data_IF_021024550755
#
_entry.id   IF_021024550755
#
_cell.length_a   1.000
_cell.length_b   1.000
_cell.length_c   1.000
_cell.angle_alpha   90.00
_cell.angle_beta   90.00
_cell.angle_gamma   90.00
#
_symmetry.space_group_name_H-M   'P 1'
#
loop_
_entity.id
_entity.type
_entity.pdbx_description
1 polymer ?
#
# COMPACT_ATOMS: atom_id res chain seq x y z
N UNK A 1 -58.53 -37.64 -50.07
CA UNK A 1 -57.92 -36.55 -50.73
C UNK A 1 -57.39 -35.42 -49.41
N UNK A 2 -57.73 -36.24 -48.50
CA UNK A 2 -57.87 -35.19 -46.84
C UNK A 2 -56.40 -35.80 -45.86
N UNK A 3 -55.82 -36.51 -46.85
CA UNK A 3 -54.38 -36.87 -45.82
C UNK A 3 -52.94 -36.15 -46.51
N UNK A 4 -52.80 -35.18 -47.50
CA UNK A 4 -52.10 -34.38 -48.08
C UNK A 4 -52.07 -32.65 -47.81
N UNK A 5 -53.11 -33.03 -47.61
CA UNK A 5 -53.26 -30.81 -46.96
C UNK A 5 -53.02 -30.62 -45.83
N UNK A 6 -52.77 -32.18 -44.75
CA UNK A 6 -52.20 -31.62 -43.02
C UNK A 6 -50.53 -32.05 -43.31
N UNK A 7 -50.41 -32.59 -43.77
CA UNK A 7 -48.95 -32.95 -43.94
C UNK A 7 -48.05 -31.53 -44.77
N UNK A 8 -48.95 -31.11 -45.85
CA UNK A 8 -47.99 -29.93 -46.31
C UNK A 8 -48.13 -28.39 -45.38
N UNK A 9 -49.10 -28.55 -44.10
CA UNK A 9 -48.88 -26.98 -43.18
C UNK A 9 -47.65 -27.77 -42.24
N UNK A 10 -47.95 -28.92 -42.02
CA UNK A 10 -46.99 -29.30 -40.80
C UNK A 10 -45.19 -28.74 -41.65
N UNK A 11 -44.92 -29.03 -42.76
CA UNK A 11 -43.64 -28.63 -43.23
C UNK A 11 -43.81 -27.60 -43.66
N UNK A 12 -44.66 -26.52 -43.46
CA UNK A 12 -44.73 -24.80 -43.90
C UNK A 12 -44.51 -24.11 -42.49
N UNK A 13 -44.62 -24.62 -41.48
CA UNK A 13 -44.17 -24.49 -40.22
C UNK A 13 -42.64 -24.79 -39.35
N UNK A 14 -42.11 -25.86 -40.13
CA UNK A 14 -41.21 -25.80 -39.63
C UNK A 14 -40.00 -25.24 -40.01
N UNK A 15 -40.90 -24.81 -41.48
CA UNK A 15 -39.79 -23.61 -42.12
C UNK A 15 -39.53 -22.41 -41.30
N UNK A 16 -39.57 -22.17 -40.61
CA UNK A 16 -40.31 -20.59 -39.76
C UNK A 16 -39.19 -20.83 -38.64
N UNK A 17 -38.62 -21.52 -38.40
CA UNK A 17 -37.66 -21.25 -36.69
C UNK A 17 -36.41 -19.92 -37.67
N UNK A 18 -36.80 -18.60 -36.71
CA UNK A 18 -36.12 -17.86 -37.23
C UNK A 18 -34.66 -17.97 -36.70
N UNK A 19 -33.61 -18.01 -37.57
CA UNK A 19 -32.37 -17.66 -36.77
C UNK A 19 -32.08 -16.87 -36.30
N UNK A 20 -32.67 -16.70 -35.06
CA UNK A 20 -31.78 -15.69 -33.81
C UNK A 20 -30.46 -15.84 -33.83
N UNK A 21 -29.69 -15.09 -34.58
CA UNK A 21 -28.17 -14.97 -34.18
C UNK A 21 -28.51 -13.79 -33.70
N UNK A 22 -28.61 -13.68 -32.19
CA UNK A 22 -28.31 -12.92 -31.30
C UNK A 22 -27.04 -12.31 -31.52
N UNK A 23 -26.54 -11.21 -32.20
CA UNK A 23 -26.08 -10.44 -32.79
C UNK A 23 -25.02 -9.86 -31.48
N UNK A 24 -23.48 -10.80 -31.18
CA UNK A 24 -23.39 -10.18 -30.45
C UNK A 24 -23.03 -9.28 -30.32
N UNK A 25 -23.44 -8.10 -28.92
CA UNK A 25 -22.83 -6.96 -29.03
C UNK A 25 -21.65 -6.88 -28.93
N UNK A 26 -20.85 -5.98 -30.31
CA UNK A 26 -19.48 -5.95 -30.44
C UNK A 26 -19.58 -4.47 -29.63
N UNK A 27 -19.34 -4.67 -28.29
CA UNK A 27 -19.32 -3.59 -26.80
C UNK A 27 -17.62 -3.56 -27.93
N UNK A 28 -17.36 -2.80 -28.47
CA UNK A 28 -16.28 -1.82 -28.77
C UNK A 28 -15.68 -1.32 -27.43
N UNK A 29 -15.03 -2.64 -26.94
CA UNK A 29 -14.08 -2.40 -25.59
C UNK A 29 -12.99 -1.22 -26.40
N UNK A 30 -13.23 -0.02 -27.08
CA UNK A 30 -12.35 1.27 -26.98
C UNK A 30 -12.54 2.39 -25.92
N UNK A 31 -12.89 2.04 -24.79
CA UNK A 31 -12.64 2.41 -23.61
C UNK A 31 -10.83 2.25 -22.84
N UNK A 32 -9.98 2.77 -23.26
CA UNK A 32 -8.61 2.97 -22.76
C UNK A 32 -9.14 4.04 -21.88
N UNK A 33 -9.17 3.16 -20.53
CA UNK A 33 -9.90 3.70 -19.35
C UNK A 33 -8.80 4.90 -19.03
N UNK A 34 -8.55 5.87 -19.39
CA UNK A 34 -8.08 6.87 -19.21
C UNK A 34 -8.41 8.04 -18.27
N UNK A 35 -8.57 7.38 -17.29
CA UNK A 35 -8.54 8.26 -15.60
C UNK A 35 -8.00 8.24 -14.65
N UNK A 36 -8.28 10.11 -14.34
CA UNK A 36 -7.47 10.41 -13.52
C UNK A 36 -7.20 9.60 -12.06
N UNK A 37 -6.64 9.16 -10.94
CA UNK A 37 -6.83 8.47 -10.04
C UNK A 37 -6.14 9.41 -8.65
N UNK A 38 -6.99 10.18 -7.81
CA UNK A 38 -6.28 10.85 -6.42
C UNK A 38 -6.77 10.37 -5.74
N UNK A 39 -6.13 10.39 -4.59
CA UNK A 39 -5.50 10.39 -3.52
C UNK A 39 -5.28 11.12 -2.29
N UNK A 40 -5.65 11.23 -1.28
CA UNK A 40 -4.97 12.38 -0.35
C UNK A 40 -5.92 12.61 1.01
N UNK A 41 -5.19 12.20 2.21
CA UNK A 41 -6.01 12.37 3.42
C UNK A 41 -4.88 13.61 4.74
N UNK A 42 -6.13 14.59 4.86
CA UNK A 42 -5.09 15.61 5.49
C UNK A 42 -5.46 15.31 7.35
N UNK A 43 -4.48 14.56 7.66
CA UNK A 43 -4.51 14.08 9.91
C UNK A 43 -4.05 15.34 10.30
N UNK A 44 -4.55 15.22 11.74
CA UNK A 44 -4.14 15.86 12.59
C UNK A 44 -2.53 15.60 13.21
N UNK A 45 -1.83 14.51 12.50
CA UNK A 45 -0.77 13.76 12.94
C UNK A 45 0.41 14.30 12.38
N UNK A 46 1.69 14.26 13.03
CA UNK A 46 2.69 15.12 12.60
C UNK A 46 3.44 14.29 11.65
N UNK A 47 3.19 13.67 10.66
CA UNK A 47 3.74 13.22 9.59
C UNK A 47 3.51 13.24 8.02
N UNK A 48 4.65 12.58 7.62
CA UNK A 48 4.67 13.22 6.32
C UNK A 48 2.98 12.86 5.46
N UNK A 49 2.34 14.06 4.99
CA UNK A 49 1.16 14.13 4.19
C UNK A 49 1.56 13.74 2.80
N UNK A 50 1.23 12.58 1.96
CA UNK A 50 1.28 12.66 0.77
C UNK A 50 0.10 12.66 -0.33
N UNK A 51 0.20 13.48 -1.28
CA UNK A 51 -1.34 13.81 -1.97
C UNK A 51 -0.44 12.77 -3.36
N UNK A 52 -1.42 11.41 -4.24
CA UNK A 52 -1.22 10.92 -4.99
C UNK A 52 -1.83 11.32 -6.24
N UNK A 53 -1.09 11.29 -6.83
CA UNK A 53 -2.02 12.06 -8.48
C UNK A 53 -1.33 10.74 -9.89
N UNK A 54 -2.15 10.06 -10.11
CA UNK A 54 -2.21 8.86 -11.33
C UNK A 54 -3.12 8.67 -12.46
N UNK A 55 -2.75 8.39 -13.41
CA UNK A 55 -3.88 7.99 -14.41
C UNK A 55 -3.74 6.56 -14.64
N UNK A 56 -4.74 6.17 -15.00
CA UNK A 56 -5.11 4.47 -15.44
C UNK A 56 -4.70 4.67 -16.70
N UNK A 57 -4.42 3.93 -17.30
CA UNK A 57 -3.42 3.44 -18.29
C UNK A 57 -3.75 1.58 -18.71
N UNK A 58 -4.38 1.42 -20.18
CA UNK A 58 -4.30 -0.28 -20.52
C UNK A 58 -3.52 0.06 -21.17
N UNK A 59 -2.29 -0.98 -21.57
CA UNK A 59 -1.69 -1.41 -22.39
C UNK A 59 -3.18 -1.70 -23.79
N UNK A 60 -2.49 -1.33 -24.78
CA UNK A 60 -3.18 -1.60 -25.85
C UNK A 60 -2.94 -3.05 -26.72
N UNK A 61 -1.98 -3.70 -26.32
CA UNK A 61 -1.48 -4.73 -26.81
C UNK A 61 -1.67 -5.68 -26.01
N UNK A 62 -1.42 -5.64 -24.87
CA UNK A 62 -1.60 -7.11 -23.90
C UNK A 62 -2.94 -6.69 -22.80
N UNK A 63 -3.76 -5.45 -22.94
CA UNK A 63 -5.00 -5.48 -22.23
C UNK A 63 -4.57 -5.07 -20.71
N UNK A 64 -3.31 -5.18 -20.51
CA UNK A 64 -3.15 -5.38 -19.01
C UNK A 64 -3.14 -3.68 -18.37
N UNK A 65 -4.12 -3.42 -17.81
CA UNK A 65 -3.99 -2.23 -16.48
C UNK A 65 -2.87 -2.01 -16.01
N UNK A 66 -2.49 -0.63 -15.72
CA UNK A 66 -1.68 0.29 -15.15
C UNK A 66 -1.60 1.44 -14.64
N UNK A 67 -1.01 2.06 -14.28
CA UNK A 67 -0.80 3.68 -13.47
C UNK A 67 0.45 4.54 -14.03
N UNK A 68 -0.09 5.23 -14.48
CA UNK A 68 0.98 6.35 -15.05
C UNK A 68 1.24 7.80 -14.00
N UNK A 69 2.42 7.90 -13.43
CA UNK A 69 1.95 8.59 -12.48
C UNK A 69 2.09 10.18 -12.86
N UNK A 70 1.53 11.03 -12.12
CA UNK A 70 1.03 12.49 -13.06
C UNK A 70 2.16 13.47 -12.24
N UNK A 71 2.91 14.00 -13.54
CA UNK A 71 4.21 14.62 -12.67
C UNK A 71 4.44 16.31 -13.34
N UNK A 72 4.77 16.88 -11.97
CA UNK A 72 4.87 18.07 -12.53
C UNK A 72 3.68 19.21 -12.76
N UNK A 73 2.57 18.73 -12.10
CA UNK A 73 1.71 19.52 -11.43
C UNK A 73 1.24 19.86 -9.83
N UNK A 74 0.76 21.53 -10.41
CA UNK A 74 0.94 22.06 -9.02
C UNK A 74 -0.07 21.91 -8.36
N UNK A 75 0.15 21.21 -6.94
CA UNK A 75 -0.96 20.93 -5.78
C UNK A 75 -1.09 21.47 -4.69
N UNK A 76 -2.23 22.10 -3.94
CA UNK A 76 -2.22 22.97 -3.38
C UNK A 76 -3.53 22.25 -2.58
N UNK A 77 -3.44 22.77 -0.66
CA UNK A 77 -4.61 22.20 -0.14
C UNK A 77 -5.07 23.62 0.38
N UNK A 78 -6.02 24.48 0.09
CA UNK A 78 -6.76 25.22 0.82
C UNK A 78 -7.37 25.38 2.09
N UNK A 79 -7.05 25.92 3.05
CA UNK A 79 -7.47 25.98 4.23
C UNK A 79 -8.28 27.14 4.18
N UNK A 80 -9.56 27.19 5.30
CA UNK A 80 -11.33 27.67 4.95
C UNK A 80 -11.10 28.79 4.33
N UNK A 81 -11.15 28.04 3.11
CA UNK A 81 -11.19 29.16 1.68
C UNK A 81 -10.18 30.15 1.40
N UNK A 82 -9.20 30.29 2.22
CA UNK A 82 -8.19 31.57 2.02
C UNK A 82 -6.44 31.12 2.35
N UNK A 83 -6.49 30.16 3.03
CA UNK A 83 -5.17 30.29 3.30
C UNK A 83 -4.65 29.01 2.45
N UNK A 84 -3.45 28.81 1.85
CA UNK A 84 -3.17 28.28 0.30
C UNK A 84 -1.55 27.13 1.25
N UNK A 85 -1.96 25.73 0.93
CA UNK A 85 -0.56 25.25 1.54
C UNK A 85 -0.30 24.34 0.19
N UNK A 86 0.69 24.82 0.03
CA UNK A 86 1.90 24.27 -1.04
C UNK A 86 2.22 22.96 -1.22
N UNK A 87 2.43 21.86 -1.92
CA UNK A 87 2.93 20.93 -1.73
C UNK A 87 3.92 20.53 -2.74
N UNK A 88 5.06 20.09 -2.29
CA UNK A 88 6.23 19.79 -3.16
C UNK A 88 6.48 17.95 -4.03
N UNK A 89 6.47 17.60 -5.19
CA UNK A 89 7.02 16.49 -5.37
C UNK A 89 7.99 16.31 -5.47
N UNK A 90 7.85 14.89 -4.69
CA UNK A 90 9.00 14.03 -3.99
C UNK A 90 9.53 13.12 -4.82
N UNK A 91 8.74 12.10 -5.32
CA UNK A 91 8.35 10.93 -6.15
C UNK A 91 7.50 11.54 -6.93
N UNK A 92 7.84 11.16 -8.57
CA UNK A 92 6.82 10.98 -9.56
C UNK A 92 5.53 10.60 -9.14
N UNK A 93 4.44 11.52 -9.14
CA UNK A 93 3.17 11.31 -8.55
C UNK A 93 3.04 11.78 -7.06
N UNK A 94 4.40 12.00 -6.64
CA UNK A 94 3.62 12.33 -5.47
C UNK A 94 4.32 13.64 -4.57
N UNK A 95 2.72 14.10 -3.87
CA UNK A 95 2.75 15.71 -4.01
C UNK A 95 2.99 15.42 -2.49
N UNK A 96 3.74 16.26 -1.50
CA UNK A 96 4.02 16.21 0.08
C UNK A 96 3.61 17.21 0.37
N UNK A 97 2.90 17.73 1.87
CA UNK A 97 2.53 18.88 2.13
C UNK A 97 4.07 19.79 2.96
N UNK A 98 3.97 20.54 3.33
CA UNK A 98 5.44 20.68 4.63
C UNK A 98 4.97 19.38 5.96
N UNK A 99 6.37 19.37 5.87
CA UNK A 99 6.74 18.30 6.87
C UNK A 99 6.32 18.69 8.77
N UNK A 100 6.09 19.92 8.77
CA UNK A 100 5.25 20.97 10.16
C UNK A 100 3.92 20.65 9.87
N UNK A 101 3.23 21.24 9.01
CA UNK A 101 1.67 21.03 8.34
C UNK A 101 0.82 20.35 9.54
N UNK A 102 0.21 20.20 10.22
CA UNK A 102 -0.78 19.53 10.45
C UNK A 102 -2.05 20.18 10.40
N UNK A 103 -3.32 18.84 10.11
CA UNK A 103 -4.38 19.27 10.23
C UNK A 103 -5.36 20.06 11.67
N UNK A 104 -6.08 20.99 11.29
CA UNK A 104 -7.00 21.21 12.91
C UNK A 104 -8.02 20.58 12.86
N UNK A 105 -8.79 19.94 14.27
CA UNK A 105 -10.04 19.50 14.05
C UNK A 105 -11.11 20.81 13.89
N UNK A 106 -12.45 20.59 13.01
CA UNK A 106 -13.21 21.62 12.69
C UNK A 106 -13.07 22.80 11.81
N UNK A 107 -12.13 22.63 11.26
CA UNK A 107 -11.49 23.63 9.72
C UNK A 107 -11.10 22.55 8.58
N UNK A 108 -11.64 22.94 7.56
CA UNK A 108 -12.09 23.14 6.47
C UNK A 108 -11.01 23.18 5.36
N UNK A 109 -10.69 21.86 4.50
CA UNK A 109 -9.90 21.63 3.78
C UNK A 109 -10.36 21.16 2.07
N UNK A 110 -10.03 21.63 1.57
CA UNK A 110 -9.96 21.84 0.06
C UNK A 110 -8.86 21.52 -0.77
N UNK A 111 -8.90 20.10 -1.68
CA UNK A 111 -7.98 20.02 -2.56
C UNK A 111 -7.79 21.08 -4.03
N UNK A 112 -6.67 21.49 -4.31
CA UNK A 112 -6.69 22.28 -5.74
C UNK A 112 -5.69 21.63 -6.28
N UNK A 113 -5.71 21.46 -7.89
CA UNK A 113 -4.43 20.92 -8.52
C UNK A 113 -4.33 21.19 -9.89
N UNK A 114 -3.26 21.88 -10.06
CA UNK A 114 -3.27 22.01 -11.69
C UNK A 114 -2.06 21.58 -12.56
N UNK A 115 -2.52 20.47 -13.60
CA UNK A 115 -1.66 19.73 -14.49
C UNK A 115 -0.60 20.48 -15.24
N UNK A 116 0.36 20.07 -15.71
CA UNK A 116 1.52 20.28 -16.74
C UNK A 116 0.81 21.17 -18.29
N UNK A 117 -0.64 20.36 -18.35
CA UNK A 117 -1.07 20.52 -19.63
C UNK A 117 -2.03 22.23 -19.32
N UNK A 118 -2.03 22.79 -18.43
CA UNK A 118 -3.18 23.62 -17.75
C UNK A 118 -4.31 23.35 -17.25
N UNK A 119 -4.76 21.60 -17.65
CA UNK A 119 -5.65 21.66 -16.43
C UNK A 119 -6.45 21.65 -15.51
N UNK A 120 -7.55 21.85 -14.46
CA UNK A 120 -7.42 22.36 -13.27
C UNK A 120 -8.70 21.75 -12.67
N UNK A 121 -8.55 20.71 -11.25
CA UNK A 121 -9.50 20.44 -10.90
C UNK A 121 -9.20 20.82 -9.20
N UNK A 122 -10.64 20.46 -8.60
CA UNK A 122 -10.88 20.86 -7.26
C UNK A 122 -11.68 19.59 -6.79
N UNK A 123 -11.22 19.85 -5.34
CA UNK A 123 -12.40 18.87 -4.91
C UNK A 123 -13.41 19.82 -4.19
N UNK A 124 -14.47 18.85 -3.78
CA UNK A 124 -15.38 19.58 -2.49
C UNK A 124 -14.48 19.90 -0.70
N UNK A 125 -14.88 20.76 -0.36
CA UNK A 125 -14.77 21.22 0.57
C UNK A 125 -15.09 19.70 2.02
N UNK A 126 -13.97 19.44 2.83
CA UNK A 126 -14.01 18.45 4.39
C UNK A 126 -13.80 18.98 5.06
N UNK A 127 -14.86 19.16 6.13
CA UNK A 127 -14.52 19.61 7.68
C UNK A 127 -14.09 18.54 8.23
N UNK A 128 -12.87 18.75 8.85
CA UNK A 128 -12.13 17.72 9.67
C UNK A 128 -12.63 17.16 11.08
N UNK A 129 -13.21 16.05 11.29
CA UNK A 129 -14.31 16.22 12.54
C UNK A 129 -13.49 15.51 13.66
N UNK A 130 -14.07 15.62 14.93
CA UNK A 130 -13.38 15.35 16.09
C UNK A 130 -13.14 14.21 16.03
N UNK A 131 -12.46 13.05 16.97
CA UNK A 131 -12.12 11.60 16.97
C UNK A 131 -12.03 11.42 18.62
N UNK A 132 -12.85 10.73 19.23
CA UNK A 132 -12.89 10.16 20.44
C UNK A 132 -11.72 8.85 20.62
N UNK A 133 -10.50 8.92 21.73
CA UNK A 133 -9.19 8.55 22.21
C UNK A 133 -9.71 7.20 22.06
N UNK A 134 -8.47 6.26 21.83
CA UNK A 134 -8.74 4.57 21.63
C UNK A 134 -8.92 4.47 23.24
N UNK A 135 -9.27 3.43 24.01
CA UNK A 135 -9.54 3.74 25.16
C UNK A 135 -8.89 2.48 25.85
N UNK A 136 -9.47 0.84 24.93
CA UNK A 136 -8.44 -0.60 25.11
C UNK A 136 -7.90 -0.46 24.01
N UNK A 137 -7.20 -1.51 23.96
CA UNK A 137 -6.49 -2.34 22.67
C UNK A 137 -6.07 -4.07 23.23
N UNK A 138 -6.40 -5.00 22.22
CA UNK A 138 -6.33 -6.11 23.06
C UNK A 138 -6.29 -7.00 21.83
N UNK A 139 -5.30 -7.85 22.03
CA UNK A 139 -4.65 -8.53 21.34
C UNK A 139 -4.71 -9.87 21.60
N UNK A 140 -4.96 -11.23 20.30
CA UNK A 140 -5.06 -12.19 20.31
C UNK A 140 -4.55 -13.31 18.89
N UNK A 141 -3.34 -13.91 19.17
CA UNK A 141 -3.13 -14.59 18.39
C UNK A 141 -3.93 -15.73 18.00
N UNK A 142 -3.96 -15.50 16.53
CA UNK A 142 -4.88 -16.78 15.65
C UNK A 142 -4.31 -17.30 14.73
N UNK A 143 -4.17 -18.84 14.58
CA UNK A 143 -3.43 -19.50 13.47
C UNK A 143 -3.89 -19.47 12.46
N UNK A 144 -5.51 -18.55 12.51
CA UNK A 144 -6.17 -19.07 10.62
C UNK A 144 -7.33 -17.75 10.78
N UNK A 145 -6.54 -16.59 11.57
CA UNK A 145 -7.21 -15.42 10.64
C UNK A 145 -7.15 -14.77 9.94
N UNK A 146 -6.26 -14.87 8.95
CA UNK A 146 -6.11 -14.20 7.60
C UNK A 146 -7.15 -15.03 6.50
N UNK A 147 -7.86 -13.80 5.52
CA UNK A 147 -8.32 -14.77 4.73
C UNK A 147 -7.34 -15.83 3.57
N UNK A 148 -7.91 -16.46 2.75
CA UNK A 148 -7.39 -17.51 1.88
C UNK A 148 -6.53 -16.81 0.76
N UNK A 149 -7.29 -15.50 0.49
CA UNK A 149 -6.45 -14.86 -0.53
C UNK A 149 -5.31 -13.80 0.06
N UNK A 150 -5.29 -13.93 1.46
CA UNK A 150 -4.09 -12.93 2.60
C UNK A 150 -3.03 -14.15 2.70
N UNK A 151 -3.42 -15.14 2.56
CA UNK A 151 -2.64 -16.58 2.94
C UNK A 151 -1.26 -16.44 2.19
N UNK A 152 -0.18 -16.02 3.21
CA UNK A 152 1.48 -16.23 2.73
C UNK A 152 1.13 -17.69 2.14
N UNK A 153 1.77 -17.89 1.03
CA UNK A 153 2.09 -19.27 0.03
C UNK A 153 0.60 -19.67 -0.02
N UNK A 154 -0.61 -18.68 -0.37
CA UNK A 154 -2.12 -19.28 -0.42
C UNK A 154 -2.20 -20.61 0.50
N UNK A 155 -1.87 -20.61 1.75
CA UNK A 155 -1.68 -21.81 2.57
C UNK A 155 -1.57 -21.07 4.46
N UNK A 156 -0.93 -20.30 4.79
CA UNK A 156 -0.24 -19.30 6.12
C UNK A 156 -1.17 -18.52 6.70
N UNK A 157 -1.76 -18.70 7.00
CA UNK A 157 -3.02 -17.89 7.84
C UNK A 157 -2.92 -17.50 9.57
N UNK A 158 -1.43 -17.40 9.70
CA UNK A 158 -1.28 -16.91 11.29
C UNK A 158 -1.25 -15.77 11.51
N UNK A 159 -2.07 -14.69 12.48
CA UNK A 159 -2.12 -13.44 12.46
C UNK A 159 -2.69 -13.09 13.97
N UNK A 160 -1.98 -11.74 14.64
CA UNK A 160 -2.61 -11.63 15.75
C UNK A 160 -4.16 -10.86 15.56
N UNK A 161 -4.89 -11.26 15.79
CA UNK A 161 -5.99 -10.13 15.68
C UNK A 161 -6.05 -9.39 17.03
N UNK A 162 -6.31 -7.87 16.14
CA UNK A 162 -6.28 -6.66 17.20
C UNK A 162 -7.54 -5.97 17.50
N UNK A 163 -7.94 -6.04 18.79
CA UNK A 163 -9.06 -5.11 19.09
C UNK A 163 -9.65 -4.18 19.65
N UNK A 164 -9.68 -2.92 19.25
CA UNK A 164 -9.61 -2.45 20.12
C UNK A 164 -11.51 -2.34 21.01
N UNK A 165 -11.48 -0.96 21.84
CA UNK A 165 -11.97 -0.38 22.92
C UNK A 165 -12.51 1.11 22.85
N UNK A 166 -13.44 1.88 22.50
CA UNK A 166 -13.64 3.26 22.42
C UNK A 166 -14.62 3.73 22.74
N UNK A 167 -14.65 5.11 23.26
CA UNK A 167 -15.97 5.63 23.94
C UNK A 167 -16.64 6.63 23.12
N UNK A 168 -17.56 6.51 22.13
CA UNK A 168 -18.29 7.40 21.14
C UNK A 168 -18.70 8.54 21.65
N UNK A 169 -18.75 9.70 21.07
CA UNK A 169 -19.85 10.52 21.50
C UNK A 169 -21.06 10.61 21.52
N UNK A 170 -21.78 11.43 22.68
CA UNK A 170 -23.01 11.25 22.71
C UNK A 170 -24.23 11.90 21.79
N UNK A 171 -25.01 11.81 20.91
CA UNK A 171 -25.92 12.73 20.12
C UNK A 171 -25.35 13.16 18.88
N UNK A 172 -24.31 12.64 18.44
CA UNK A 172 -23.73 12.71 17.09
C UNK A 172 -23.65 11.45 16.14
N UNK A 173 -24.15 11.72 14.88
CA UNK A 173 -23.79 10.54 14.02
C UNK A 173 -22.30 10.47 13.34
N UNK A 174 -21.37 9.41 14.18
CA UNK A 174 -19.94 9.48 14.01
C UNK A 174 -19.81 8.43 12.62
N UNK A 175 -18.97 8.38 12.22
CA UNK A 175 -18.46 7.42 11.23
C UNK A 175 -16.87 7.35 11.56
N UNK A 176 -16.17 6.34 11.60
CA UNK A 176 -15.03 5.58 11.37
C UNK A 176 -14.40 4.86 10.86
N UNK A 177 -13.03 5.03 10.74
CA UNK A 177 -11.97 4.30 9.93
C UNK A 177 -10.66 3.81 10.92
N UNK A 178 -10.82 2.37 10.68
CA UNK A 178 -9.44 2.02 11.43
C UNK A 178 -8.66 1.76 9.97
N UNK A 179 -7.06 1.72 10.51
CA UNK A 179 -6.02 1.94 9.86
C UNK A 179 -5.29 1.00 11.05
N UNK A 180 -4.18 0.64 10.49
CA UNK A 180 -2.58 0.01 11.57
C UNK A 180 -1.47 0.40 10.65
N UNK A 181 -0.73 0.55 11.28
CA UNK A 181 0.88 0.42 10.62
C UNK A 181 2.16 -0.35 11.55
N UNK A 182 2.50 -1.51 11.17
CA UNK A 182 3.13 -2.23 11.67
C UNK A 182 4.66 -2.07 11.54
N UNK A 183 5.38 -2.03 12.71
CA UNK A 183 7.12 -1.88 12.88
C UNK A 183 7.21 -3.07 12.99
N UNK A 184 7.67 -4.01 12.09
CA UNK A 184 8.33 -5.46 12.52
C UNK A 184 9.74 -5.42 12.21
N UNK A 185 10.80 -6.13 13.33
CA UNK A 185 11.98 -5.91 13.35
C UNK A 185 12.58 -6.80 12.03
N UNK A 186 13.37 -5.97 11.55
CA UNK A 186 14.23 -6.58 10.03
C UNK A 186 15.58 -6.73 10.21
N UNK A 187 15.91 -8.41 9.51
CA UNK A 187 17.35 -8.98 9.87
C UNK A 187 17.91 -8.68 8.45
N UNK A 188 17.44 -8.33 7.62
CA UNK A 188 18.26 -8.13 6.56
C UNK A 188 18.10 -7.02 5.75
N UNK A 189 19.04 -5.92 5.52
CA UNK A 189 18.77 -4.87 5.26
C UNK A 189 19.04 -4.26 3.66
N UNK A 190 19.47 -4.96 3.16
CA UNK A 190 20.25 -5.29 1.70
C UNK A 190 20.34 -6.13 0.95
N UNK A 191 19.98 -5.77 -0.54
CA UNK A 191 19.86 -7.62 -1.25
C UNK A 191 20.78 -6.55 -2.51
N UNK A 192 21.63 -7.07 -2.82
CA UNK A 192 22.23 -6.70 -4.07
C UNK A 192 22.11 -7.83 -4.93
N UNK A 193 21.37 -8.02 -6.08
CA UNK A 193 21.39 -8.30 -7.41
C UNK A 193 22.95 -8.43 -8.61
N UNK A 194 23.44 -9.29 -8.39
CA UNK A 194 25.37 -9.47 -9.56
C UNK A 194 25.84 -8.11 -9.11
N UNK A 195 25.80 -8.09 -7.48
CA UNK A 195 26.34 -7.25 -6.81
C UNK A 195 27.05 -7.62 -5.60
N UNK A 196 27.77 -6.94 -5.12
CA UNK A 196 28.70 -6.85 -3.69
C UNK A 196 27.97 -5.86 -2.89
N UNK A 197 27.12 -5.69 -1.68
CA UNK A 197 27.76 -4.46 -0.95
C UNK A 197 29.39 -4.46 -0.23
N UNK A 198 29.04 -2.88 -0.29
CA UNK A 198 30.78 -2.17 -0.24
C UNK A 198 30.46 -1.20 1.09
N UNK A 199 31.06 -1.43 1.91
CA UNK A 199 31.14 -0.38 3.51
C UNK A 199 31.69 1.04 2.55
N UNK A 200 33.23 0.59 2.15
CA UNK A 200 33.90 1.59 1.51
C UNK A 200 33.98 1.69 -0.02
N UNK A 201 34.58 3.01 -1.01
CA UNK A 201 34.52 2.71 -2.50
C UNK A 201 35.60 2.49 -2.31
N UNK A 202 35.12 1.47 -3.81
CA UNK A 202 35.67 0.21 -4.17
C UNK A 202 36.29 0.92 -6.10
N UNK A 203 37.57 0.95 -5.73
CA UNK A 203 38.34 1.55 -7.21
C UNK A 203 38.60 0.22 -8.04
N UNK A 204 38.35 0.53 -9.14
CA UNK A 204 39.35 -0.37 -10.47
C UNK A 204 41.14 -0.60 -10.02
N UNK A 205 41.65 -1.68 -9.83
CA UNK A 205 42.78 -1.60 -9.97
C UNK A 205 43.52 -2.55 -11.48
N UNK A 206 44.61 -3.58 -10.88
CA UNK A 206 44.70 -4.16 -11.80
C UNK A 206 44.24 -5.61 -12.28
N UNK A 207 44.04 -6.24 -13.37
CA UNK A 207 43.98 -7.70 -14.19
C UNK A 207 42.59 -7.91 -13.30
N UNK A 208 41.75 -7.22 -13.23
CA UNK A 208 40.48 -7.50 -12.88
C UNK A 208 40.03 -7.75 -11.66
N UNK A 209 41.03 -7.32 -10.59
CA UNK A 209 41.11 -7.25 -9.21
C UNK A 209 40.43 -5.62 -8.81
N UNK A 210 39.82 -5.49 -7.52
CA UNK A 210 39.65 -4.00 -7.51
C UNK A 210 39.83 -3.53 -5.84
N UNK A 211 40.34 -2.21 -5.64
CA UNK A 211 41.39 -1.78 -4.36
C UNK A 211 39.74 -1.27 -3.29
N UNK A 212 40.03 -1.79 -2.31
CA UNK A 212 38.50 -1.03 -1.13
C UNK A 212 39.87 0.30 -0.55
N UNK A 213 39.12 1.62 -0.38
CA UNK A 213 39.08 2.62 -0.06
C UNK A 213 39.12 3.07 1.43
N UNK A 214 39.69 3.93 1.97
CA UNK A 214 39.17 4.48 3.66
C UNK A 214 38.08 5.36 3.53
N UNK A 215 37.49 5.58 2.09
CA UNK A 215 36.29 6.26 1.80
C UNK A 215 34.96 5.47 2.26
N UNK A 216 34.10 6.36 3.04
CA UNK A 216 33.07 5.23 3.36
C UNK A 216 32.07 5.20 2.11
N UNK A 217 31.26 4.25 1.89
CA UNK A 217 30.54 4.31 0.58
C UNK A 217 28.97 3.67 0.54
N UNK A 218 28.85 2.24 1.51
CA UNK A 218 27.84 1.90 2.10
C UNK A 218 26.48 1.61 0.70
N UNK A 219 26.82 0.91 -0.09
CA UNK A 219 26.37 0.86 -1.29
C UNK A 219 26.43 -0.74 -2.30
N UNK A 220 25.82 -1.36 -2.71
CA UNK A 220 25.86 -2.50 -3.64
C UNK A 220 26.77 -1.91 -4.92
N UNK A 221 28.30 -2.52 -4.97
CA UNK A 221 28.83 -2.33 -6.06
C UNK A 221 29.08 -3.52 -7.22
N UNK A 222 28.66 -2.88 -8.70
CA UNK A 222 28.33 -3.99 -9.38
C UNK A 222 29.91 -4.23 -10.26
N UNK A 223 30.37 -5.31 -10.18
CA UNK A 223 31.37 -5.57 -11.21
C UNK A 223 31.17 -5.45 -12.50
N UNK A 224 32.04 -5.14 -13.34
CA UNK A 224 31.82 -4.84 -14.69
C UNK A 224 31.66 -6.18 -15.39
N UNK A 225 30.99 -6.15 -16.32
CA UNK A 225 30.47 -8.06 -16.79
C UNK A 225 31.69 -8.71 -17.24
N UNK A 226 32.85 -7.76 -17.27
CA UNK A 226 34.21 -9.02 -18.53
C UNK A 226 35.18 -8.64 -17.17
N UNK A 227 34.91 -8.69 -15.65
CA UNK A 227 35.60 -8.79 -14.66
C UNK A 227 35.31 -10.25 -14.22
N UNK A 228 36.54 -10.81 -13.54
CA UNK A 228 36.63 -12.08 -12.76
C UNK A 228 35.54 -11.68 -11.50
N UNK A 229 35.54 -10.53 -11.25
CA UNK A 229 34.53 -10.45 -10.24
C UNK A 229 33.50 -10.75 -10.14
N UNK A 230 32.62 -10.54 -11.67
CA UNK A 230 31.12 -10.69 -12.25
C UNK A 230 30.97 -12.01 -12.03
N UNK A 231 32.14 -12.92 -12.35
CA UNK A 231 31.47 -14.46 -12.29
C UNK A 231 31.30 -15.12 -11.30
N UNK A 232 31.51 -14.30 -10.00
CA UNK A 232 31.11 -14.24 -8.59
C UNK A 232 29.80 -14.44 -7.90
N UNK A 233 29.48 -13.58 -9.19
CA UNK A 233 28.16 -12.31 -8.58
C UNK A 233 27.00 -12.60 -9.64
N UNK A 234 27.27 -13.36 -10.75
CA UNK A 234 26.78 -13.40 -11.92
C UNK A 234 25.07 -14.53 -11.64
N UNK A 235 23.67 -13.76 -11.88
CA UNK A 235 22.79 -14.11 -11.67
C UNK A 235 22.37 -15.34 -10.12
N UNK A 236 23.44 -14.06 -9.05
CA UNK A 236 23.23 -14.14 -8.08
C UNK A 236 22.71 -13.08 -7.00
N UNK A 237 21.89 -12.89 -6.13
CA UNK A 237 21.34 -12.22 -5.20
C UNK A 237 21.91 -12.65 -3.42
N UNK A 238 22.98 -11.57 -3.33
CA UNK A 238 23.64 -11.87 -1.80
C UNK A 238 22.52 -10.60 -1.09
N UNK A 239 22.31 -10.92 0.42
CA UNK A 239 21.15 -10.09 1.42
C UNK A 239 22.33 -10.08 2.35
N UNK A 240 22.24 -9.19 3.20
CA UNK A 240 23.17 -8.21 4.29
C UNK A 240 22.36 -8.10 5.25
N UNK A 241 22.99 -8.85 6.54
CA UNK A 241 22.22 -8.28 7.39
C UNK A 241 22.15 -7.09 7.96
N UNK A 242 21.83 -6.57 8.48
CA UNK A 242 21.37 -5.41 9.02
C UNK A 242 22.53 -5.55 10.33
N UNK A 243 23.27 -3.92 9.88
CA UNK A 243 24.28 -3.54 10.86
C UNK A 243 23.85 -2.90 12.41
N UNK A 244 23.01 -1.98 11.69
CA UNK A 244 22.01 -1.31 12.82
C UNK A 244 20.80 -1.94 13.15
N UNK A 245 20.08 -1.50 14.44
CA UNK A 245 18.41 -1.52 14.16
C UNK A 245 17.60 -1.50 12.93
N UNK A 246 16.63 -2.13 12.82
CA UNK A 246 16.02 -1.83 11.38
C UNK A 246 14.87 -2.47 11.89
N UNK A 247 13.91 -1.39 11.23
CA UNK A 247 12.03 -1.95 11.55
C UNK A 247 11.83 -2.02 9.65
N UNK A 248 11.27 -2.64 9.24
CA UNK A 248 10.14 -2.91 8.13
C UNK A 248 9.07 -2.15 8.75
N UNK A 249 8.34 -1.51 7.75
CA UNK A 249 7.06 -0.48 8.13
C UNK A 249 5.63 -1.07 7.12
N UNK A 250 5.17 -1.96 7.34
CA UNK A 250 4.20 -2.47 6.79
C UNK A 250 2.63 -1.64 7.08
N UNK A 251 2.09 -1.25 6.79
CA UNK A 251 0.41 -0.69 6.31
C UNK A 251 -0.45 -1.52 6.00
N UNK A 252 -1.92 -1.04 6.66
CA UNK A 252 -2.96 -1.81 6.34
C UNK A 252 -3.53 -1.69 5.08
N UNK A 253 -4.25 -2.48 3.97
CA UNK A 253 -4.11 -2.15 2.42
C UNK A 253 -5.99 -2.63 2.87
N UNK A 254 -6.26 -3.17 3.93
CA UNK A 254 -8.21 -3.14 4.19
C UNK A 254 -8.72 -2.02 4.28
N UNK A 255 -9.92 -2.17 4.03
CA UNK A 255 -10.77 -0.57 4.43
C UNK A 255 -11.66 -1.51 5.41
N UNK A 256 -11.77 -0.80 6.47
CA UNK A 256 -12.64 -1.06 7.51
C UNK A 256 -13.18 0.50 8.00
N UNK A 257 -14.62 0.78 7.36
CA UNK A 257 -15.38 1.57 8.05
C UNK A 257 -16.22 1.11 8.84
N UNK A 258 -16.85 2.00 9.41
CA UNK A 258 -17.94 1.91 10.80
C UNK A 258 -18.76 3.10 10.92
N UNK A 259 -20.06 3.02 10.75
CA UNK A 259 -20.97 3.94 11.43
C UNK A 259 -21.74 3.60 12.66
N UNK A 260 -21.75 4.50 13.49
CA UNK A 260 -21.96 3.89 14.97
C UNK A 260 -23.79 4.18 15.01
N UNK A 261 -24.62 4.12 13.89
CA UNK A 261 -25.68 4.22 13.91
C UNK A 261 -26.85 3.04 14.81
N UNK A 262 -26.00 2.26 15.59
CA UNK A 262 -26.52 1.49 16.43
C UNK A 262 -25.64 0.92 17.39
N UNK A 263 -25.11 2.22 17.75
CA UNK A 263 -24.05 2.14 19.17
C UNK A 263 -23.76 3.60 19.57
N UNK A 264 -24.90 4.62 18.96
CA UNK A 264 -24.26 6.24 19.21
C UNK A 264 -24.40 6.15 20.78
N UNK A 265 -23.21 6.74 20.93
CA UNK A 265 -23.41 7.18 22.14
C UNK A 265 -22.52 6.01 23.39
N UNK A 266 -22.30 5.12 22.90
CA UNK A 266 -22.43 3.92 23.51
C UNK A 266 -20.84 3.09 23.49
N UNK A 267 -20.24 2.57 24.30
CA UNK A 267 -18.92 1.56 24.32
C UNK A 267 -18.65 1.08 22.99
N UNK A 268 -18.11 1.32 21.95
CA UNK A 268 -17.53 0.07 20.69
C UNK A 268 -16.60 -0.61 21.61
N UNK A 269 -16.73 -1.67 21.79
CA UNK A 269 -16.13 -2.99 22.40
C UNK A 269 -15.39 -3.85 21.52
N UNK A 270 -14.86 -4.25 21.63
CA UNK A 270 -14.30 -5.25 21.05
C UNK A 270 -14.46 -5.58 19.16
N UNK A 271 -14.04 -4.13 18.52
CA UNK A 271 -14.12 -3.77 17.48
C UNK A 271 -12.88 -5.07 16.70
N UNK A 272 -13.21 -5.89 15.88
CA UNK A 272 -11.96 -6.32 15.28
C UNK A 272 -10.93 -4.81 14.37
N UNK A 273 -9.90 -4.77 14.51
CA UNK A 273 -9.37 -3.62 13.98
C UNK A 273 -8.24 -3.99 12.96
N UNK A 274 -7.35 -4.86 13.28
CA UNK A 274 -6.04 -5.41 12.89
C UNK A 274 -6.04 -6.76 12.51
N UNK A 275 -5.30 -7.39 11.58
CA UNK A 275 -4.88 -8.64 11.22
C UNK A 275 -3.45 -8.90 11.01
N UNK A 276 -2.49 -9.01 12.39
CA UNK A 276 -1.27 -8.30 12.08
C UNK A 276 -0.46 -9.94 12.12
N UNK A 277 -0.15 -9.87 10.98
CA UNK A 277 -0.02 -11.30 10.15
C UNK A 277 1.52 -12.06 10.97
N UNK A 278 1.34 -13.04 11.74
CA UNK A 278 2.91 -13.51 12.33
C UNK A 278 4.20 -13.59 11.51
N UNK A 279 4.58 -12.77 10.98
CA UNK A 279 6.17 -13.80 10.20
C UNK A 279 6.99 -14.04 11.24
N UNK A 280 7.39 -14.23 12.14
CA UNK A 280 8.44 -14.05 13.17
C UNK A 280 8.23 -13.99 14.61
N UNK A 281 8.96 -14.91 15.14
CA UNK A 281 9.02 -15.34 17.53
C UNK A 281 9.62 -13.76 17.38
N UNK A 282 10.21 -12.79 17.30
CA UNK A 282 10.34 -11.33 17.21
C UNK A 282 9.51 -10.93 18.14
N UNK A 283 9.44 -9.76 18.75
CA UNK A 283 8.44 -9.04 18.99
C UNK A 283 8.43 -7.78 17.64
N UNK A 284 6.86 -7.49 18.27
CA UNK A 284 6.67 -5.73 16.94
C UNK A 284 5.84 -5.14 17.70
N UNK A 285 5.64 -3.92 16.96
CA UNK A 285 5.05 -2.56 17.51
C UNK A 285 4.00 -2.11 16.53
N UNK A 286 2.69 -2.11 16.51
CA UNK A 286 1.44 -1.67 15.55
C UNK A 286 0.77 -0.47 16.12
N UNK A 287 0.83 0.26 15.33
CA UNK A 287 -0.23 1.76 15.89
C UNK A 287 -1.45 1.64 15.07
N UNK A 288 -2.29 1.35 16.07
CA UNK A 288 -3.59 1.45 15.45
C UNK A 288 -4.10 2.52 15.54
N UNK A 289 -4.55 3.38 14.13
CA UNK A 289 -5.08 4.21 13.85
C UNK A 289 -6.34 4.32 13.97
N UNK A 290 -7.00 5.31 14.66
CA UNK A 290 -8.48 5.48 14.47
C UNK A 290 -9.01 7.20 13.92
N UNK A 291 -9.74 7.00 13.08
CA UNK A 291 -10.04 8.27 12.21
C UNK A 291 -11.56 8.40 11.80
N UNK A 292 -11.60 9.65 12.30
CA UNK A 292 -13.14 9.92 12.37
C UNK A 292 -13.56 10.79 10.72
N UNK A 293 -14.35 10.51 9.90
CA UNK A 293 -15.00 10.26 8.83
C UNK A 293 -16.03 11.29 8.70
N UNK A 294 -15.96 12.28 7.61
CA UNK A 294 -17.62 12.80 7.10
C UNK A 294 -18.21 11.69 6.19
N UNK A 295 -19.56 12.05 6.52
CA UNK A 295 -20.93 11.03 6.36
C UNK A 295 -20.14 10.80 4.19
N UNK A 296 -19.99 11.43 3.51
CA UNK A 296 -19.39 11.57 2.31
C UNK A 296 -18.19 10.47 1.94
N UNK A 297 -17.56 10.95 3.21
CA UNK A 297 -15.93 10.30 3.00
C UNK A 297 -16.40 8.60 3.55
N UNK A 298 -17.06 8.39 4.56
CA UNK A 298 -17.80 7.31 4.97
C UNK A 298 -18.15 6.36 3.80
N UNK A 299 -19.60 7.36 2.81
CA UNK A 299 -19.97 6.78 1.62
C UNK A 299 -19.41 5.68 0.98
N UNK A 300 -17.91 6.74 0.33
CA UNK A 300 -16.86 6.56 -0.43
C UNK A 300 -16.14 4.97 -0.17
N UNK A 301 -15.68 5.37 1.25
CA UNK A 301 -15.21 4.39 1.68
C UNK A 301 -15.59 2.99 1.60
N UNK A 302 -16.85 3.02 2.44
CA UNK A 302 -17.94 1.77 2.36
C UNK A 302 -17.99 0.83 0.72
N UNK A 303 -18.39 2.09 -0.15
CA UNK A 303 -18.76 1.63 -1.26
C UNK A 303 -17.23 1.08 -1.85
N UNK A 304 -16.42 1.47 -1.48
CA UNK A 304 -15.06 0.77 -2.18
C UNK A 304 -14.82 -0.62 -1.35
N UNK A 305 -15.10 -0.53 -0.30
CA UNK A 305 -14.64 -1.89 0.86
C UNK A 305 -15.94 -3.36 0.22
N UNK A 306 -16.89 -2.56 0.32
CA UNK A 306 -18.39 -3.39 -0.46
C UNK A 306 -17.60 -4.23 -1.97
N UNK A 307 -17.17 -3.40 -2.80
CA UNK A 307 -16.32 -3.60 -4.33
C UNK A 307 -15.55 -4.65 -4.22
N UNK A 308 -14.12 -4.29 -3.49
CA UNK A 308 -12.85 -4.80 -3.88
C UNK A 308 -12.72 -5.80 -2.04
N UNK A 309 -13.61 -6.13 -1.61
CA UNK A 309 -13.55 -7.32 -0.29
C UNK A 309 -15.03 -8.15 -0.52
N UNK A 310 -15.87 -8.45 -1.19
CA UNK A 310 -16.97 -8.75 -1.61
C UNK A 310 -16.03 -10.26 -2.05
N UNK A 311 -16.72 -11.17 -1.47
CA UNK A 311 -15.97 -12.37 -2.20
C UNK A 311 -16.52 -12.80 -3.36
N UNK A 312 -17.37 -12.24 -4.62
CA UNK A 312 -17.29 -12.66 -5.98
C UNK A 312 -18.59 -13.98 -5.66
N UNK A 313 -19.67 -13.39 -5.36
CA UNK A 313 -21.03 -14.37 -5.76
C UNK A 313 -21.95 -14.34 -6.91
N UNK A 314 -22.72 -15.37 -7.14
CA UNK A 314 -23.58 -15.26 -8.61
C UNK A 314 -24.38 -14.12 -8.49
N UNK A 315 -24.79 -13.74 -7.38
CA UNK A 315 -25.99 -12.27 -7.35
C UNK A 315 -24.90 -11.36 -7.15
N UNK A 316 -23.81 -10.87 -7.10
CA UNK A 316 -23.31 -9.76 -6.59
C UNK A 316 -23.90 -8.56 -7.14
N UNK A 317 -23.78 -7.07 -7.12
CA UNK A 317 -24.42 -6.07 -8.03
C UNK A 317 -23.22 -5.78 -8.83
N UNK A 318 -23.97 -5.34 -10.03
CA UNK A 318 -22.58 -4.79 -10.90
C UNK A 318 -21.87 -3.99 -10.60
N UNK A 319 -20.32 -3.85 -10.68
CA UNK A 319 -20.16 -2.60 -9.97
C UNK A 319 -20.29 -1.35 -10.77
N UNK A 320 -20.37 -0.38 -9.54
CA UNK A 320 -21.16 0.72 -10.44
C UNK A 320 -20.22 2.02 -10.16
N UNK A 321 -19.97 2.66 -10.60
CA UNK A 321 -18.80 3.81 -10.49
C UNK A 321 -19.08 4.57 -9.42
N UNK A 322 -18.47 4.45 -8.25
CA UNK A 322 -19.19 5.91 -7.64
C UNK A 322 -17.74 6.95 -7.96
N UNK A 323 -18.37 8.11 -8.20
CA UNK A 323 -17.52 9.35 -8.62
C UNK A 323 -17.23 9.87 -7.29
N UNK A 324 -15.63 10.18 -7.17
CA UNK A 324 -15.06 11.14 -6.20
C UNK A 324 -15.74 12.53 -5.89
N UNK A 325 -14.94 13.40 -4.77
CA UNK A 325 -15.01 14.02 -4.85
C UNK A 325 -14.26 15.34 -5.42
N UNK A 326 -13.47 14.81 -6.38
CA UNK A 326 -12.89 15.58 -7.09
C UNK A 326 -13.41 15.99 -8.35
N UNK A 327 -13.43 17.14 -9.18
CA UNK A 327 -13.94 17.78 -10.61
C UNK A 327 -13.23 18.30 -11.37
N UNK A 328 -13.15 17.99 -12.00
CA UNK A 328 -12.56 19.10 -13.64
C UNK A 328 -13.33 20.51 -13.67
N UNK A 329 -12.75 21.58 -13.65
CA UNK A 329 -13.20 23.07 -13.41
C UNK A 329 -13.97 23.30 -14.90
N UNK A 330 -13.20 22.60 -15.80
CA UNK A 330 -13.61 22.91 -17.10
C UNK A 330 -14.34 21.94 -18.24
N UNK A 331 -14.71 21.07 -17.69
CA UNK A 331 -15.78 19.43 -18.37
C UNK A 331 -15.94 18.57 -16.47
N UNK A 332 -17.14 19.45 -15.82
CA UNK A 332 -17.75 18.16 -15.33
C UNK A 332 -18.21 17.29 -15.09
N UNK A 333 -17.81 16.82 -16.66
CA UNK A 333 -18.18 15.34 -17.13
C UNK A 333 -17.15 14.25 -17.00
N UNK A 334 -16.09 14.81 -16.96
CA UNK A 334 -14.89 13.88 -17.23
C UNK A 334 -14.71 12.97 -15.58
N UNK A 335 -14.63 11.87 -15.87
CA UNK A 335 -14.51 11.05 -14.57
C UNK A 335 -13.18 11.14 -14.12
N UNK A 336 -13.34 11.32 -12.77
CA UNK A 336 -12.00 11.08 -11.99
C UNK A 336 -12.39 10.00 -10.84
N UNK A 337 -11.79 9.19 -10.35
CA UNK A 337 -11.63 8.21 -9.35
C UNK A 337 -10.78 9.01 -8.03
N UNK A 338 -11.08 8.41 -6.77
CA UNK A 338 -10.37 8.86 -5.45
C UNK A 338 -10.99 9.97 -5.09
N UNK A 339 -10.34 10.11 -3.53
CA UNK A 339 -11.08 11.15 -2.89
C UNK A 339 -10.37 11.58 -1.69
N UNK A 340 -10.60 13.11 -1.96
CA UNK A 340 -9.64 13.97 -0.67
C UNK A 340 -10.68 14.25 0.26
N UNK A 341 -10.02 13.70 1.34
CA UNK A 341 -10.81 13.62 2.84
C UNK A 341 -9.55 15.07 3.82
N UNK A 342 -10.67 14.91 4.76
CA UNK A 342 -9.60 15.49 6.15
C UNK A 342 -10.34 14.93 7.76
N UNK A 343 -9.25 14.08 7.99
CA UNK A 343 -9.44 13.12 9.15
C UNK A 343 -9.08 13.14 10.63
N UNK A 344 -9.64 13.79 12.18
CA UNK A 344 -9.00 13.70 12.88
C UNK A 344 -8.41 12.00 13.25
N UNK A 345 -7.21 11.82 13.76
CA UNK A 345 -6.54 10.53 13.89
C UNK A 345 -6.51 10.20 15.74
N UNK A 346 -6.51 9.20 15.95
CA UNK A 346 -6.30 8.98 17.45
C UNK A 346 -5.21 7.62 16.82
N UNK A 347 -4.06 8.01 17.76
CA UNK A 347 -2.93 6.98 17.32
C UNK A 347 -2.44 6.27 18.93
N UNK A 348 -2.98 4.57 18.80
CA UNK A 348 -2.53 4.28 20.11
C UNK A 348 -1.35 3.32 19.52
N UNK A 349 -0.51 2.95 19.98
CA UNK A 349 1.13 1.83 19.98
C UNK A 349 0.46 1.00 20.80
N UNK A 350 0.76 -0.37 20.58
CA UNK A 350 0.89 -1.44 20.61
C UNK A 350 1.95 -2.52 20.89
N UNK A 351 2.63 -3.17 21.75
CA UNK A 351 3.57 -3.78 21.54
C UNK A 351 3.13 -4.96 21.77
N UNK A 352 3.24 -6.47 20.77
CA UNK A 352 3.35 -7.34 20.53
C UNK A 352 4.38 -8.28 21.17
N UNK A 353 4.76 -9.14 21.93
CA UNK A 353 5.98 -9.98 22.35
C UNK A 353 5.91 -11.21 21.81
N UNK A 354 5.30 -11.32 21.16
CA UNK A 354 4.53 -12.93 20.47
C UNK A 354 5.04 -13.89 21.50
N UNK A 355 5.12 -14.25 22.82
CA UNK A 355 5.76 -15.37 23.38
C UNK A 355 4.40 -16.61 23.66
N UNK A 356 3.41 -16.14 23.44
CA UNK A 356 2.49 -16.54 22.95
C UNK A 356 1.90 -17.88 21.70
N UNK A 357 2.69 -17.53 21.24
CA UNK A 357 2.73 -17.89 19.22
C UNK A 357 3.10 -19.19 19.67
N UNK A 358 2.47 -20.09 18.94
CA UNK A 358 2.89 -21.06 18.13
C UNK A 358 3.04 -21.40 17.00
N UNK A 359 3.92 -22.14 16.29
CA UNK A 359 4.18 -22.76 14.90
C UNK A 359 5.31 -22.57 13.96
N UNK A 360 5.73 -22.41 13.42
CA UNK A 360 6.64 -22.05 12.52
C UNK A 360 6.60 -20.95 11.51
N UNK A 361 7.16 -20.01 12.21
CA UNK A 361 6.51 -18.82 10.99
C UNK A 361 7.44 -18.76 9.36
N UNK A 362 6.99 -18.24 8.21
CA UNK A 362 7.66 -18.03 7.31
C UNK A 362 8.55 -17.09 7.13
N UNK A 363 8.82 -16.65 8.00
CA UNK A 363 10.06 -15.21 8.53
C UNK A 363 9.69 -14.22 8.19
N UNK A 364 10.06 -13.18 7.82
CA UNK A 364 9.56 -11.38 7.69
C UNK A 364 10.38 -11.85 5.83
N UNK A 365 11.59 -12.15 6.16
CA UNK A 365 12.07 -11.78 4.59
C UNK A 365 11.39 -12.49 3.68
N UNK A 366 11.05 -14.02 3.82
CA UNK A 366 10.58 -14.86 2.82
C UNK A 366 9.22 -13.84 2.81
N UNK A 367 8.47 -13.78 3.76
CA UNK A 367 7.45 -12.98 2.92
C UNK A 367 6.92 -11.79 2.49
N UNK A 368 7.78 -11.17 2.27
CA UNK A 368 8.17 -9.77 1.30
C UNK A 368 8.79 -10.06 0.52
N UNK A 369 9.72 -11.45 0.20
CA UNK A 369 10.58 -11.58 -1.01
C UNK A 369 10.55 -12.92 -1.77
N UNK A 370 9.60 -13.49 -1.40
CA UNK A 370 8.88 -14.87 -1.92
C UNK A 370 9.98 -16.02 -2.24
N UNK A 371 11.43 -15.72 -1.51
CA UNK A 371 12.72 -16.51 -1.07
C UNK A 371 13.26 -16.49 -0.02
N UNK A 372 14.19 -17.61 0.25
CA UNK A 372 15.21 -18.02 1.29
C UNK A 372 16.30 -16.34 1.29
N UNK A 373 16.95 -15.66 2.37
CA UNK A 373 18.01 -15.19 1.87
C UNK A 373 19.51 -15.91 1.69
N UNK A 374 20.06 -15.06 1.04
CA UNK A 374 21.42 -15.83 0.28
C UNK A 374 22.30 -15.05 1.01
N UNK A 375 23.05 -15.13 2.39
CA UNK A 375 23.83 -14.26 2.88
C UNK A 375 25.33 -14.30 2.02
N UNK A 376 25.69 -13.47 1.83
CA UNK A 376 27.28 -13.00 1.27
C UNK A 376 28.19 -14.50 2.28
N UNK A 377 28.93 -15.47 1.76
CA UNK A 377 30.22 -15.87 2.71
C UNK A 377 31.10 -14.97 3.34
N UNK A 378 31.34 -14.91 4.42
CA UNK A 378 32.45 -14.37 5.27
C UNK A 378 33.53 -13.71 4.38
N UNK A 379 34.43 -13.31 4.30
CA UNK A 379 35.19 -12.95 3.95
C UNK A 379 36.77 -13.55 3.80
N UNK A 380 37.98 -13.58 3.42
CA UNK A 380 38.51 -14.91 3.70
C UNK A 380 39.52 -14.62 5.30
N UNK A 381 39.62 -15.70 6.24
CA UNK A 381 40.85 -16.90 5.46
C UNK A 381 39.77 -17.78 4.62
N UNK A 382 38.74 -17.78 4.62
CA UNK A 382 37.58 -19.25 4.21
C UNK A 382 36.44 -18.43 3.28
N UNK A 383 37.29 -18.47 2.33
CA UNK A 383 35.85 -18.20 1.32
C UNK A 383 35.01 -16.98 1.09
N UNK A 384 36.27 -15.53 1.17
CA UNK A 384 35.32 -14.44 0.35
C UNK A 384 35.83 -13.94 -0.97
N UNK A 385 35.03 -13.13 -0.93
CA UNK A 385 35.76 -12.55 -3.31
C UNK A 385 37.20 -12.22 -3.01
N UNK A 386 37.91 -13.38 -3.90
CA UNK A 386 39.28 -13.02 -3.58
C UNK A 386 39.81 -11.63 -4.60
N UNK A 387 39.19 -11.16 -5.13
CA UNK A 387 38.81 -10.15 -5.62
C UNK A 387 38.77 -8.78 -5.63
N UNK A 388 38.43 -8.52 -4.07
CA UNK A 388 38.49 -6.99 -3.60
C UNK A 388 39.53 -7.29 -2.31
N UNK A 389 40.98 -6.01 -2.63
CA UNK A 389 42.06 -5.66 -2.18
C UNK A 389 42.01 -4.50 -1.05
N UNK A 390 43.20 -4.59 0.05
CA UNK A 390 43.08 -3.69 0.74
C UNK A 390 41.85 -3.15 1.87
N UNK A 391 42.30 -1.88 1.71
CA UNK A 391 40.95 -1.20 2.72
C UNK A 391 40.84 -1.59 3.83
N UNK A 392 39.58 -1.31 5.36
CA UNK A 392 39.32 -2.06 5.97
C UNK A 392 38.66 -3.42 5.68
N UNK A 393 38.73 -4.34 7.07
CA UNK A 393 37.19 -5.25 7.09
C UNK A 393 36.51 -4.66 6.40
N UNK A 394 35.84 -5.67 5.39
CA UNK A 394 34.35 -5.22 4.87
C UNK A 394 33.56 -6.21 5.80
N UNK A 395 32.50 -6.40 6.55
CA UNK A 395 31.82 -7.56 6.86
C UNK A 395 30.44 -7.74 6.30
N UNK A 396 29.86 -8.79 6.09
CA UNK A 396 28.55 -8.67 5.57
C UNK A 396 27.63 -8.41 5.50
N UNK A 397 27.48 -7.19 6.14
CA UNK A 397 26.42 -6.25 6.94
C UNK A 397 26.28 -4.80 6.00
N UNK A 398 25.12 -4.90 6.49
CA UNK A 398 24.77 -3.47 5.60
C UNK A 398 23.69 -2.20 7.01
N UNK A 399 23.97 -1.21 6.85
CA UNK A 399 23.31 0.13 7.20
C UNK A 399 21.97 -0.25 6.45
N UNK A 400 21.10 0.15 8.04
CA UNK A 400 19.90 0.51 7.57
C UNK A 400 19.31 1.99 7.08
N UNK A 401 18.85 1.79 5.71
CA UNK A 401 18.84 3.30 5.32
C UNK A 401 17.50 3.10 4.84
N UNK A 402 16.57 4.63 5.46
CA UNK A 402 15.56 5.11 5.19
C UNK A 402 15.07 5.10 4.04
N UNK A 403 14.02 4.10 4.03
CA UNK A 403 12.96 4.40 2.76
C UNK A 403 12.03 4.37 3.34
N UNK A 404 10.65 4.78 2.26
CA UNK A 404 9.46 4.85 2.14
C UNK A 404 8.93 3.57 3.62
N UNK A 405 9.66 2.55 3.62
CA UNK A 405 9.04 1.10 4.00
C UNK A 405 9.91 0.84 5.08
N UNK A 406 10.82 1.70 5.44
CA UNK A 406 11.83 0.98 6.56
C UNK A 406 12.50 2.43 7.32
N UNK A 407 12.82 2.01 8.69
CA UNK A 407 13.36 3.01 9.47
C UNK A 407 14.10 2.44 10.16
N UNK A 408 15.78 3.24 10.28
CA UNK A 408 16.76 3.07 11.87
C UNK A 408 16.14 3.26 12.79
N UNK A 409 14.91 4.09 13.24
CA UNK A 409 14.70 4.89 14.42
C UNK A 409 13.66 3.76 15.38
N UNK A 410 13.74 3.66 16.10
CA UNK A 410 12.92 2.93 16.93
C UNK A 410 11.40 3.67 17.21
N UNK A 411 10.59 2.71 16.88
CA UNK A 411 9.18 3.39 17.08
C UNK A 411 8.67 3.86 18.18
N UNK A 412 7.81 5.06 18.21
CA UNK A 412 7.46 5.25 19.38
C UNK A 412 6.73 4.30 20.28
N UNK A 413 6.85 3.92 21.32
CA UNK A 413 6.19 2.45 22.21
C UNK A 413 6.72 1.15 22.09
N UNK A 414 8.15 1.02 21.53
CA UNK A 414 9.19 0.47 21.84
C UNK A 414 9.64 0.33 23.10
N UNK A 415 9.93 -0.77 23.98
CA UNK A 415 10.60 -0.98 24.80
C UNK A 415 11.85 0.02 25.04
N UNK A 416 12.26 0.09 26.22
CA UNK A 416 13.87 0.75 25.96
C UNK A 416 14.83 -0.43 26.56
#
# INVERSE_FOLDING_TARGET
MRSLALLGLGCLTALLLPFACVDPLAQTLADTVDVLVVDGTITNVAEPMVIRLNRSHADRLTGRSGTLPVTKATVEVILDSSEVISCHETINGSYQLPNDFKGQINHAYQLRFTLSDGTRYISTQQVMPSVPPISRVTVQFNPTSLSPIEAIDGHYRAAHDVYLDTQDPVNEHNYYRWSWMLYEPQEYCRTCYQGIYAVNEVLPFNNGVFQSTNKPFEDCVYPPASSQAYLYVQGTSFDYFCRTQCWEILYSHTINVFDDKFTNGGLISRQLVAQVPFYQHSPCLVDIRQEALTKTAYEYFNFFQQQTQSTGGLTDTPPTVMIGNIRNEADPKEKVIGYFTASAVSIKPYYIDRKDTDGIPPTLFYALNGRIPNPESPPPPSNGPTFLVGGPVRPPTAVCGPIDQRTPIAPIGWPN
#
